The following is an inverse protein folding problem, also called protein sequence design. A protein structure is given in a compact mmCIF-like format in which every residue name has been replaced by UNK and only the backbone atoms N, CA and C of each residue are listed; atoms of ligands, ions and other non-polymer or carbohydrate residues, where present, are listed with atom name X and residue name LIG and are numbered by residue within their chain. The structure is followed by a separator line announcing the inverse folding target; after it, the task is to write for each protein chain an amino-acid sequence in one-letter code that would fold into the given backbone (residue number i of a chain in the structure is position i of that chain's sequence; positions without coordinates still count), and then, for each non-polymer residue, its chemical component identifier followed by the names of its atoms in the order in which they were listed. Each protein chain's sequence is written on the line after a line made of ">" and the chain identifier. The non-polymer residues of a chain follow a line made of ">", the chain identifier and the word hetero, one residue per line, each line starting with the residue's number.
data_IF_157706943095
#
_entry.id   IF_157706943095
#
_cell.length_a   1.000
_cell.length_b   1.000
_cell.length_c   1.000
_cell.angle_alpha   90.00
_cell.angle_beta   90.00
_cell.angle_gamma   90.00
#
_symmetry.space_group_name_H-M   'P 1'
#
loop_
_entity.id
_entity.type
_entity.pdbx_description
1 polymer ?
#
# COMPACT_ATOMS: atom_id res chain seq x y z
N UNK A 1 -36.59 -18.52 22.17
CA UNK A 1 -36.45 -17.78 21.62
C UNK A 1 -37.89 -17.31 20.69
N UNK A 2 -38.00 -16.04 20.39
CA UNK A 2 -39.42 -15.75 20.12
C UNK A 2 -39.44 -15.99 18.32
N UNK A 3 -39.81 -17.32 18.28
CA UNK A 3 -39.82 -17.66 16.52
C UNK A 3 -41.32 -16.34 16.19
N UNK A 4 -40.88 -15.40 14.97
CA UNK A 4 -42.12 -14.43 14.00
C UNK A 4 -41.57 -15.57 12.74
N UNK A 5 -42.55 -16.27 12.36
CA UNK A 5 -42.72 -17.12 11.28
C UNK A 5 -43.25 -15.76 10.58
N UNK A 6 -42.64 -15.38 9.84
CA UNK A 6 -43.20 -14.36 8.58
C UNK A 6 -42.88 -15.59 7.24
N UNK A 7 -44.35 -16.02 7.16
CA UNK A 7 -44.34 -17.20 5.72
C UNK A 7 -45.01 -15.87 4.97
N UNK A 8 -44.17 -15.17 3.73
CA UNK A 8 -44.59 -14.71 2.31
C UNK A 8 -44.76 -16.63 1.84
N UNK A 9 -45.51 -17.23 1.37
CA UNK A 9 -45.85 -18.29 0.51
C UNK A 9 -46.35 -18.38 -0.54
N UNK A 10 -46.21 -17.88 -1.88
CA UNK A 10 -46.64 -17.90 -2.97
C UNK A 10 -46.79 -19.04 -3.88
N UNK A 11 -47.79 -19.91 -4.12
CA UNK A 11 -48.03 -20.79 -4.64
C UNK A 11 -47.84 -20.62 -6.61
N UNK A 12 -47.05 -21.66 -7.23
CA UNK A 12 -47.51 -21.50 -8.58
C UNK A 12 -47.54 -22.75 -9.29
N UNK A 13 -48.47 -22.20 -10.37
CA UNK A 13 -49.49 -23.65 -11.06
C UNK A 13 -48.28 -24.16 -12.03
N UNK A 14 -47.27 -24.21 -12.09
CA UNK A 14 -46.17 -24.20 -13.38
C UNK A 14 -44.75 -25.09 -12.89
N UNK A 15 -44.39 -26.05 -13.42
CA UNK A 15 -43.53 -26.77 -12.67
C UNK A 15 -41.92 -26.97 -13.04
N UNK A 16 -41.63 -26.67 -14.17
CA UNK A 16 -40.42 -26.89 -14.75
C UNK A 16 -39.88 -25.36 -15.83
N UNK A 17 -39.83 -24.65 -15.00
CA UNK A 17 -38.99 -22.98 -15.33
C UNK A 17 -38.16 -22.55 -14.45
N UNK A 18 -36.97 -22.77 -14.35
CA UNK A 18 -35.85 -21.75 -13.60
C UNK A 18 -36.57 -20.47 -13.11
N UNK A 19 -36.56 -19.75 -11.92
CA UNK A 19 -36.85 -18.92 -11.35
C UNK A 19 -35.72 -18.35 -10.29
N UNK A 20 -36.17 -16.82 -10.44
CA UNK A 20 -35.22 -15.98 -9.72
C UNK A 20 -36.07 -15.03 -8.31
N UNK A 21 -35.48 -15.55 -6.88
CA UNK A 21 -36.86 -14.74 -6.04
C UNK A 21 -35.43 -13.37 -5.68
N UNK A 22 -36.14 -11.94 -5.74
CA UNK A 22 -35.32 -11.03 -5.50
C UNK A 22 -35.49 -10.62 -4.54
N UNK A 23 -35.48 -10.13 -3.35
CA UNK A 23 -36.10 -9.05 -2.65
C UNK A 23 -34.84 -8.27 -1.59
N UNK A 24 -35.37 -7.31 -1.17
CA UNK A 24 -34.52 -6.19 -0.25
C UNK A 24 -34.61 -6.30 1.10
N UNK A 25 -33.40 -6.80 1.99
CA UNK A 25 -33.46 -7.11 3.47
C UNK A 25 -32.99 -5.66 4.08
N UNK A 26 -33.22 -5.68 5.15
CA UNK A 26 -32.36 -4.72 6.82
C UNK A 26 -32.39 -5.24 7.99
N UNK A 27 -31.11 -4.85 8.42
CA UNK A 27 -30.85 -5.64 9.97
C UNK A 27 -30.58 -5.00 10.60
N UNK A 28 -30.55 -4.97 12.16
CA UNK A 28 -30.19 -3.84 13.08
C UNK A 28 -29.04 -4.09 13.88
N UNK A 29 -29.57 -5.67 14.51
CA UNK A 29 -28.51 -6.10 15.35
C UNK A 29 -28.09 -7.21 15.30
N UNK A 30 -26.51 -7.96 15.88
CA UNK A 30 -25.88 -8.82 15.77
C UNK A 30 -26.33 -9.92 15.95
N UNK A 31 -27.81 -11.16 16.28
CA UNK A 31 -28.15 -12.09 15.99
C UNK A 31 -29.37 -11.82 15.41
N UNK A 32 -29.61 -12.21 14.20
CA UNK A 32 -30.65 -12.34 12.97
C UNK A 32 -30.20 -13.89 11.97
N UNK A 33 -31.32 -14.97 12.03
CA UNK A 33 -31.01 -15.03 10.70
C UNK A 33 -32.23 -15.08 9.45
N UNK A 34 -31.90 -14.62 8.08
CA UNK A 34 -32.76 -14.70 6.95
C UNK A 34 -32.05 -15.75 6.06
N UNK A 35 -33.42 -16.53 6.05
CA UNK A 35 -32.99 -17.65 5.07
C UNK A 35 -34.02 -17.82 4.00
N UNK A 36 -34.25 -18.34 3.19
CA UNK A 36 -35.08 -18.74 1.80
C UNK A 36 -35.16 -20.31 1.60
N UNK A 37 -36.34 -20.67 1.92
CA UNK A 37 -36.89 -21.78 1.62
C UNK A 37 -37.98 -21.99 0.00
N UNK A 38 -37.46 -23.46 0.00
CA UNK A 38 -38.28 -24.49 -1.11
C UNK A 38 -39.72 -25.17 -0.83
N UNK A 39 -40.71 -25.41 -1.17
CA UNK A 39 -41.28 -26.81 -0.64
C UNK A 39 -41.23 -27.72 -2.29
N UNK A 40 -39.93 -28.74 -1.97
CA UNK A 40 -40.08 -29.72 -3.07
C UNK A 40 -41.24 -30.21 -3.73
N UNK A 41 -42.10 -30.60 -5.20
CA UNK A 41 -42.96 -30.53 -5.74
C UNK A 41 -43.04 -32.71 -4.86
N UNK A 42 -44.17 -32.77 -4.10
CA UNK A 42 -44.39 -33.99 -3.45
C UNK A 42 -43.69 -33.99 -2.23
N UNK A 43 -43.39 -33.32 -1.66
CA UNK A 43 -43.07 -32.66 -0.48
C UNK A 43 -43.43 -32.38 0.83
N UNK A 44 -43.54 -32.35 1.99
CA UNK A 44 -44.10 -31.54 2.95
C UNK A 44 -43.42 -30.83 3.94
N UNK A 45 -42.16 -31.09 3.52
CA UNK A 45 -41.14 -30.44 4.06
C UNK A 45 -39.96 -29.35 3.32
N UNK A 46 -40.28 -28.04 4.23
CA UNK A 46 -39.39 -27.01 3.32
C UNK A 46 -37.95 -27.21 3.63
N UNK A 47 -37.44 -26.99 2.35
CA UNK A 47 -35.76 -27.16 2.49
C UNK A 47 -35.36 -25.88 2.01
N UNK A 48 -33.89 -25.70 2.60
CA UNK A 48 -33.52 -24.29 2.47
C UNK A 48 -32.56 -23.87 1.61
N UNK A 49 -32.90 -23.16 0.39
CA UNK A 49 -31.73 -22.54 -0.72
C UNK A 49 -30.80 -21.54 -0.80
N UNK A 50 -31.30 -20.52 0.40
CA UNK A 50 -30.14 -19.72 0.71
C UNK A 50 -30.17 -18.88 2.28
N UNK A 51 -29.08 -18.80 2.46
CA UNK A 51 -28.84 -18.10 3.83
C UNK A 51 -27.97 -17.14 3.84
N UNK A 52 -28.27 -15.89 4.68
CA UNK A 52 -27.81 -14.67 4.70
C UNK A 52 -26.44 -14.55 5.25
N UNK A 53 -25.59 -14.12 4.19
CA UNK A 53 -24.25 -14.54 4.46
C UNK A 53 -23.72 -13.74 5.20
N UNK A 54 -22.50 -13.82 6.11
CA UNK A 54 -22.13 -13.34 7.15
C UNK A 54 -21.37 -11.89 7.03
N UNK A 55 -21.03 -11.42 8.42
CA UNK A 55 -20.83 -10.18 9.15
C UNK A 55 -21.46 -9.13 8.60
N UNK A 56 -22.54 -9.04 8.77
CA UNK A 56 -24.10 -7.82 7.70
C UNK A 56 -23.43 -6.43 8.23
N UNK A 57 -24.04 -5.83 6.94
CA UNK A 57 -24.26 -3.78 7.08
C UNK A 57 -24.95 -4.13 8.52
N UNK A 58 -25.01 -3.13 8.96
CA UNK A 58 -25.81 -3.03 10.29
C UNK A 58 -27.09 -1.71 9.72
N UNK A 59 -28.07 -1.62 9.32
CA UNK A 59 -28.85 -0.73 9.23
C UNK A 59 -29.02 -0.26 7.34
N UNK A 60 -28.44 -1.10 7.24
CA UNK A 60 -28.39 -1.01 5.28
C UNK A 60 -29.11 -1.85 4.71
N UNK A 61 -30.18 -0.98 3.63
CA UNK A 61 -30.92 -2.12 2.79
C UNK A 61 -29.77 -2.67 2.10
N UNK A 62 -29.77 -4.05 2.03
CA UNK A 62 -28.94 -4.73 0.65
C UNK A 62 -30.01 -5.76 0.06
N UNK A 63 -29.34 -6.10 -0.96
CA UNK A 63 -30.32 -6.78 -2.09
C UNK A 63 -30.05 -8.11 -2.42
N UNK A 64 -31.04 -9.53 -2.30
CA UNK A 64 -30.53 -10.74 -2.41
C UNK A 64 -31.13 -11.38 -3.45
N UNK A 65 -30.56 -12.19 -4.16
CA UNK A 65 -31.66 -12.37 -5.78
C UNK A 65 -31.00 -14.05 -5.46
N UNK A 66 -31.79 -15.01 -5.44
CA UNK A 66 -32.22 -17.03 -5.34
C UNK A 66 -32.54 -17.44 -6.35
N UNK A 67 -31.58 -18.61 -6.90
CA UNK A 67 -32.23 -19.28 -7.77
C UNK A 67 -33.35 -20.32 -7.37
N UNK A 68 -34.22 -20.38 -7.28
CA UNK A 68 -35.64 -21.31 -7.24
C UNK A 68 -35.94 -22.10 -8.18
N UNK A 69 -36.15 -23.33 -8.19
CA UNK A 69 -36.94 -24.03 -8.86
C UNK A 69 -38.29 -25.07 -8.65
N UNK A 70 -39.08 -24.55 -7.51
CA UNK A 70 -39.82 -25.18 -7.56
C UNK A 70 -41.77 -24.32 -6.90
N UNK A 71 -42.38 -25.41 -6.53
CA UNK A 71 -44.07 -24.81 -6.50
C UNK A 71 -44.16 -24.24 -5.23
N UNK A 72 -43.87 -24.11 -4.11
CA UNK A 72 -43.91 -22.68 -3.22
C UNK A 72 -42.50 -22.53 -2.35
N UNK A 73 -42.64 -21.22 -2.68
CA UNK A 73 -41.17 -20.26 -2.21
C UNK A 73 -41.62 -19.69 -0.74
N UNK A 74 -41.00 -20.03 0.62
CA UNK A 74 -41.16 -18.95 1.49
C UNK A 74 -39.76 -18.28 1.90
N UNK A 75 -39.45 -17.05 2.27
CA UNK A 75 -38.87 -16.42 2.67
C UNK A 75 -38.72 -16.28 4.63
N UNK A 76 -38.38 -16.65 4.93
CA UNK A 76 -38.38 -17.20 6.37
C UNK A 76 -37.14 -16.43 7.59
N UNK A 77 -37.43 -14.98 8.10
CA UNK A 77 -36.41 -14.73 9.54
C UNK A 77 -36.56 -15.34 10.91
N UNK A 78 -35.37 -14.89 11.23
CA UNK A 78 -35.82 -15.80 12.85
C UNK A 78 -34.67 -14.66 13.68
N UNK A 79 -35.59 -14.43 15.35
CA UNK A 79 -34.82 -13.13 15.55
C UNK A 79 -34.53 -13.44 16.86
N UNK A 80 -33.38 -13.24 17.63
CA UNK A 80 -32.76 -13.88 18.75
C UNK A 80 -33.32 -12.88 19.57
N UNK A 81 -33.02 -13.18 21.14
CA UNK A 81 -33.22 -12.70 22.33
C UNK A 81 -32.99 -10.98 22.19
N UNK A 82 -33.85 -10.14 22.66
CA UNK A 82 -34.38 -8.94 22.62
C UNK A 82 -34.11 -7.63 21.40
N UNK A 83 -34.99 -6.73 21.02
CA UNK A 83 -35.55 -5.74 20.42
C UNK A 83 -34.52 -6.22 19.15
N UNK A 84 -34.67 -7.13 18.10
CA UNK A 84 -34.04 -7.58 16.98
C UNK A 84 -35.08 -7.13 15.90
N UNK A 85 -34.78 -6.64 14.62
CA UNK A 85 -35.83 -6.22 13.46
C UNK A 85 -35.01 -7.01 12.08
N UNK A 86 -36.26 -7.68 11.41
CA UNK A 86 -35.74 -7.87 10.28
C UNK A 86 -36.36 -7.24 9.38
N UNK A 87 -36.13 -6.48 8.55
CA UNK A 87 -37.35 -6.06 7.65
C UNK A 87 -37.04 -6.51 6.03
N UNK A 88 -37.97 -7.14 5.28
CA UNK A 88 -37.86 -7.66 4.10
C UNK A 88 -38.77 -6.64 2.73
N UNK A 89 -38.59 -5.76 1.97
CA UNK A 89 -39.03 -5.62 0.88
C UNK A 89 -38.68 -5.87 -0.25
N UNK A 90 -39.91 -5.90 -1.22
CA UNK A 90 -39.84 -5.42 -2.47
C UNK A 90 -40.06 -7.20 -3.42
N UNK A 91 -40.21 -8.06 -2.59
CA UNK A 91 -40.13 -9.05 -3.31
C UNK A 91 -40.41 -9.50 -4.49
N UNK A 92 -40.05 -10.00 -5.34
CA UNK A 92 -40.25 -10.30 -6.72
C UNK A 92 -39.70 -11.91 -6.92
N UNK A 93 -40.48 -11.88 -8.18
CA UNK A 93 -40.24 -13.40 -8.51
C UNK A 93 -40.44 -13.45 -10.16
N UNK A 94 -39.21 -13.76 -10.30
CA UNK A 94 -38.83 -13.63 -12.21
C UNK A 94 -38.90 -15.41 -12.24
N UNK A 95 -39.26 -15.25 -13.71
CA UNK A 95 -38.80 -16.42 -14.68
C UNK A 95 -37.52 -16.55 -15.47
N UNK A 96 -36.58 -17.65 -15.20
CA UNK A 96 -35.19 -17.38 -15.18
C UNK A 96 -34.45 -17.83 -14.19
N UNK A 97 -33.09 -17.92 -14.40
CA UNK A 97 -32.48 -18.33 -13.41
C UNK A 97 -31.66 -16.55 -13.15
N UNK A 98 -31.37 -15.87 -11.55
CA UNK A 98 -30.69 -15.02 -11.60
C UNK A 98 -29.68 -14.26 -12.27
N UNK A 99 -28.75 -15.42 -12.73
CA UNK A 99 -28.05 -15.32 -14.12
C UNK A 99 -28.75 -13.95 -15.13
N UNK A 100 -29.72 -14.61 -15.16
CA UNK A 100 -30.50 -13.88 -16.58
C UNK A 100 -30.76 -12.51 -16.37
N UNK A 101 -31.14 -12.34 -14.85
CA UNK A 101 -31.51 -10.76 -14.77
C UNK A 101 -29.86 -9.84 -14.49
N UNK A 102 -28.62 -10.40 -15.00
CA UNK A 102 -27.45 -10.04 -14.19
C UNK A 102 -27.47 -9.29 -15.57
N UNK A 103 -26.89 -7.51 -15.07
CA UNK A 103 -26.39 -6.42 -15.62
C UNK A 103 -24.90 -7.20 -16.72
N UNK A 104 -24.57 -8.24 -16.27
CA UNK A 104 -23.72 -8.82 -17.39
C UNK A 104 -23.83 -9.26 -18.74
N UNK A 105 -24.94 -10.31 -18.91
CA UNK A 105 -25.57 -10.38 -20.10
C UNK A 105 -25.61 -9.74 -21.07
N UNK A 106 -25.18 -8.56 -21.24
CA UNK A 106 -25.47 -7.51 -22.32
C UNK A 106 -24.07 -7.26 -22.92
N UNK A 107 -22.87 -8.17 -22.39
CA UNK A 107 -21.22 -7.91 -22.63
C UNK A 107 -20.97 -6.28 -22.27
N UNK A 108 -21.11 -6.03 -21.03
CA UNK A 108 -20.98 -4.61 -20.46
C UNK A 108 -19.39 -4.26 -20.18
N UNK A 109 -18.60 -5.35 -20.53
CA UNK A 109 -17.53 -5.07 -20.28
C UNK A 109 -16.81 -5.28 -21.39
N UNK A 110 -16.06 -4.28 -22.08
CA UNK A 110 -15.64 -4.16 -23.19
C UNK A 110 -14.26 -5.09 -23.83
N UNK A 111 -13.34 -5.50 -24.62
CA UNK A 111 -12.22 -5.28 -24.93
C UNK A 111 -11.73 -6.59 -24.07
N UNK A 112 -12.46 -7.34 -23.53
CA UNK A 112 -12.48 -9.24 -23.48
C UNK A 112 -12.23 -8.76 -21.40
N UNK A 113 -12.84 -7.67 -20.99
CA UNK A 113 -13.18 -7.40 -19.67
C UNK A 113 -13.95 -8.63 -19.14
N UNK A 114 -13.74 -9.42 -17.87
CA UNK A 114 -14.50 -10.48 -17.55
C UNK A 114 -15.67 -9.41 -16.66
N UNK A 115 -17.29 -10.03 -16.67
CA UNK A 115 -17.97 -9.15 -15.89
C UNK A 115 -19.00 -9.95 -15.04
N UNK A 116 -18.95 -9.49 -13.75
CA UNK A 116 -19.33 -10.09 -12.44
C UNK A 116 -20.52 -9.51 -11.75
N UNK A 117 -21.85 -9.71 -11.48
CA UNK A 117 -22.62 -8.84 -11.05
C UNK A 117 -24.11 -9.38 -11.05
N UNK A 118 -25.17 -8.62 -10.45
CA UNK A 118 -26.18 -8.71 -9.83
C UNK A 118 -27.27 -8.60 -10.79
N UNK A 119 -28.64 -8.00 -10.84
CA UNK A 119 -29.46 -7.31 -11.77
C UNK A 119 -29.71 -5.76 -11.41
N UNK A 120 -28.50 -5.50 -10.12
CA UNK A 120 -28.72 -3.98 -10.16
C UNK A 120 -27.42 -3.30 -10.26
N UNK A 121 -26.69 -4.57 -10.15
CA UNK A 121 -24.96 -3.64 -10.23
C UNK A 121 -23.86 -5.15 -10.78
N UNK A 122 -22.99 -4.02 -11.41
CA UNK A 122 -21.92 -5.19 -11.78
C UNK A 122 -20.36 -4.62 -11.67
N UNK A 123 -19.68 -5.27 -11.58
CA UNK A 123 -17.81 -5.30 -11.78
C UNK A 123 -17.29 -5.67 -12.79
N UNK A 124 -16.44 -4.49 -13.40
CA UNK A 124 -15.52 -5.41 -14.82
C UNK A 124 -14.41 -5.27 -14.11
N UNK A 125 -13.82 -6.42 -14.82
CA UNK A 125 -12.60 -7.01 -14.65
C UNK A 125 -12.15 -6.75 -16.29
N UNK A 126 -11.01 -5.41 -16.18
CA UNK A 126 -10.34 -5.90 -17.34
C UNK A 126 -9.28 -6.39 -17.89
N UNK A 127 -9.48 -6.79 -19.15
CA UNK A 127 -8.47 -7.11 -19.61
C UNK A 127 -6.68 -6.07 -19.80
N UNK A 128 -5.58 -6.72 -19.80
CA UNK A 128 -4.55 -5.85 -19.59
C UNK A 128 -4.59 -4.92 -21.18
N UNK A 129 -4.46 -3.23 -20.45
CA UNK A 129 -4.01 -2.63 -21.83
C UNK A 129 -5.56 -1.82 -21.33
N UNK A 130 -6.33 -2.04 -20.55
CA UNK A 130 -7.83 -1.39 -20.56
C UNK A 130 -7.89 -0.70 -19.32
N UNK A 131 -8.94 0.00 -19.07
CA UNK A 131 -9.35 0.45 -17.70
C UNK A 131 -10.68 1.27 -17.19
N UNK A 132 -11.25 1.14 -16.80
CA UNK A 132 -12.63 2.01 -16.66
C UNK A 132 -13.22 1.05 -16.27
N UNK A 133 -14.52 1.44 -15.86
CA UNK A 133 -15.88 0.73 -15.45
C UNK A 133 -16.66 0.01 -16.22
N UNK A 134 -15.99 -0.06 -17.43
CA UNK A 134 -16.95 -0.96 -18.51
C UNK A 134 -15.82 -0.97 -19.82
N UNK A 135 -14.34 -0.89 -19.36
CA UNK A 135 -13.10 -1.42 -19.77
C UNK A 135 -13.06 -1.21 -21.43
N UNK A 136 -13.54 0.15 -21.62
CA UNK A 136 -13.39 0.60 -23.13
C UNK A 136 -12.61 1.70 -23.12
N UNK A 137 -11.99 2.27 -21.97
CA UNK A 137 -10.36 3.43 -21.66
C UNK A 137 -9.41 2.06 -22.35
N UNK A 138 -8.64 3.23 -22.32
CA UNK A 138 -6.88 2.81 -22.95
C UNK A 138 -6.38 3.21 -21.86
N UNK A 139 -5.32 1.81 -20.98
CA UNK A 139 -4.86 2.18 -19.49
C UNK A 139 -3.33 3.06 -20.39
N UNK A 140 -3.60 3.87 -20.28
CA UNK A 140 -1.87 4.70 -20.29
C UNK A 140 -0.66 4.04 -20.37
N UNK A 141 -0.32 3.50 -19.04
CA UNK A 141 0.34 2.65 -18.71
C UNK A 141 0.66 1.52 -19.78
N UNK A 142 -0.23 1.32 -20.08
CA UNK A 142 0.11 -0.16 -20.49
C UNK A 142 0.25 -0.04 -22.16
N UNK A 143 1.16 -0.85 -22.72
CA UNK A 143 2.64 -0.92 -21.95
C UNK A 143 3.21 0.51 -21.13
N UNK A 144 4.25 0.03 -20.31
CA UNK A 144 5.09 1.54 -19.50
C UNK A 144 5.66 1.91 -20.27
N UNK A 145 4.79 3.59 -20.47
CA UNK A 145 6.11 4.62 -21.49
C UNK A 145 7.21 5.08 -20.43
N UNK A 146 6.96 4.87 -19.40
CA UNK A 146 8.13 5.53 -18.67
C UNK A 146 9.23 4.17 -18.89
N UNK A 147 10.77 4.68 -19.19
CA UNK A 147 11.89 4.93 -19.33
C UNK A 147 12.58 4.31 -18.13
N UNK A 148 14.46 2.95 -18.00
CA UNK A 148 15.10 3.03 -16.75
C UNK A 148 14.46 2.78 -15.76
N UNK A 149 13.32 1.87 -15.82
CA UNK A 149 12.56 1.83 -14.23
C UNK A 149 11.75 2.26 -14.07
N UNK A 150 11.33 3.65 -14.56
CA UNK A 150 10.05 4.27 -14.61
C UNK A 150 8.96 3.92 -14.24
N UNK A 151 8.45 4.43 -13.00
CA UNK A 151 6.99 4.15 -12.46
C UNK A 151 6.05 5.13 -13.27
N UNK A 152 5.23 4.31 -13.86
CA UNK A 152 4.04 4.98 -14.81
C UNK A 152 2.95 5.23 -14.21
N UNK A 153 2.09 6.49 -13.58
CA UNK A 153 0.78 7.14 -12.91
C UNK A 153 -0.23 7.21 -14.11
N UNK A 154 -1.03 6.57 -14.20
CA UNK A 154 -2.28 7.09 -14.73
C UNK A 154 -2.70 8.27 -13.99
N UNK A 155 -3.03 9.24 -14.58
CA UNK A 155 -3.54 10.75 -14.30
C UNK A 155 -5.01 11.03 -14.70
N UNK A 156 -5.82 12.01 -13.86
CA UNK A 156 -7.28 11.45 -14.09
C UNK A 156 -7.86 12.28 -15.82
N UNK A 157 -7.07 12.63 -16.47
CA UNK A 157 -7.59 13.48 -18.07
C UNK A 157 -7.26 12.03 -18.84
N UNK A 158 -6.94 10.93 -18.64
CA UNK A 158 -6.40 9.94 -19.22
C UNK A 158 -5.60 10.14 -19.78
N UNK A 159 -3.96 10.89 -19.38
CA UNK A 159 -2.62 10.77 -19.99
C UNK A 159 -2.14 9.88 -18.43
N UNK A 160 -0.44 10.21 -19.02
CA UNK A 160 0.36 9.47 -18.23
C UNK A 160 1.50 10.11 -17.64
N UNK A 161 1.97 10.20 -16.16
CA UNK A 161 3.25 10.97 -15.53
C UNK A 161 4.03 9.74 -15.68
N UNK A 162 5.30 9.84 -15.52
CA UNK A 162 6.75 9.35 -14.87
C UNK A 162 7.06 9.44 -13.46
N UNK A 163 7.53 8.31 -12.71
CA UNK A 163 8.09 8.94 -11.73
C UNK A 163 9.71 8.17 -12.05
N UNK A 164 10.48 9.29 -12.31
CA UNK A 164 11.72 8.62 -12.67
C UNK A 164 12.30 7.34 -11.36
N UNK A 165 13.26 6.50 -11.70
CA UNK A 165 13.98 5.85 -10.37
C UNK A 165 15.25 7.15 -10.58
N UNK A 166 15.99 6.89 -9.38
CA UNK A 166 17.22 7.60 -8.95
C UNK A 166 18.28 7.79 -10.38
N UNK A 167 18.80 8.53 -10.45
CA UNK A 167 19.63 8.84 -11.76
C UNK A 167 19.22 9.01 -12.96
N UNK A 168 17.93 9.15 -13.18
CA UNK A 168 16.90 9.36 -14.37
C UNK A 168 16.08 10.38 -13.96
N UNK A 169 16.37 11.45 -15.48
CA UNK A 169 15.18 12.44 -15.44
C UNK A 169 14.06 13.00 -16.19
N UNK A 170 13.43 13.46 -17.14
CA UNK A 170 13.08 13.47 -18.03
C UNK A 170 11.37 13.50 -18.17
N UNK A 171 10.50 13.64 -18.89
CA UNK A 171 9.16 13.34 -18.60
C UNK A 171 8.86 11.60 -18.78
N UNK A 172 9.93 11.06 -19.84
CA UNK A 172 9.96 9.52 -19.72
C UNK A 172 11.08 8.98 -19.01
N UNK A 173 11.46 9.38 -18.14
CA UNK A 173 12.60 8.96 -17.77
C UNK A 173 13.61 8.80 -18.28
N UNK A 174 13.87 9.12 -19.69
CA UNK A 174 14.54 8.70 -20.98
C UNK A 174 15.88 9.68 -20.92
N UNK A 175 16.53 10.85 -19.79
CA UNK A 175 17.48 11.31 -19.47
C UNK A 175 18.47 11.07 -18.20
N UNK A 176 19.92 10.59 -18.33
CA UNK A 176 20.43 10.03 -17.34
C UNK A 176 20.63 11.44 -16.72
N UNK A 177 20.36 11.50 -15.28
CA UNK A 177 20.77 12.47 -14.46
C UNK A 177 22.66 12.85 -14.32
N UNK A 178 23.30 13.47 -13.56
CA UNK A 178 24.30 13.35 -13.30
C UNK A 178 24.64 13.67 -12.08
N UNK A 179 23.69 13.69 -11.70
CA UNK A 179 23.51 13.68 -10.19
C UNK A 179 22.29 12.72 -9.31
N UNK A 180 22.87 11.26 -9.20
CA UNK A 180 22.00 10.21 -9.09
C UNK A 180 20.97 10.46 -7.88
N UNK A 181 21.65 11.05 -6.55
CA UNK A 181 20.59 11.28 -5.93
C UNK A 181 21.15 12.85 -5.07
N UNK A 182 20.62 13.68 -4.37
CA UNK A 182 20.54 14.58 -3.66
C UNK A 182 20.08 15.29 -2.31
N UNK A 183 21.07 14.71 -1.55
CA UNK A 183 20.17 15.22 -0.16
C UNK A 183 20.63 16.49 1.31
N UNK A 184 20.48 17.46 0.78
CA UNK A 184 20.68 18.31 1.69
C UNK A 184 19.51 18.60 3.29
N UNK A 185 18.82 17.89 3.48
CA UNK A 185 17.48 17.55 4.15
C UNK A 185 16.63 19.10 4.74
N UNK A 186 16.86 19.89 3.61
CA UNK A 186 16.09 21.32 3.73
C UNK A 186 14.33 21.19 3.78
N UNK A 187 14.19 20.43 2.65
CA UNK A 187 13.17 20.04 2.05
C UNK A 187 12.05 19.88 3.38
N UNK A 188 11.39 20.43 3.69
CA UNK A 188 9.90 20.38 4.36
C UNK A 188 9.58 18.75 5.49
N UNK A 189 10.43 17.76 5.23
CA UNK A 189 10.44 16.33 6.02
C UNK A 189 10.23 15.32 4.97
N UNK A 190 11.73 15.45 4.11
CA UNK A 190 12.14 14.12 4.06
C UNK A 190 13.25 13.70 4.07
N UNK A 191 13.76 12.34 4.58
CA UNK A 191 15.37 12.03 4.19
C UNK A 191 15.41 11.94 2.86
N UNK A 192 14.73 12.41 1.65
CA UNK A 192 14.95 12.71 0.30
C UNK A 192 15.07 11.09 -0.08
N UNK A 193 15.62 10.97 -0.99
CA UNK A 193 16.02 9.16 -1.46
C UNK A 193 16.45 7.90 -0.43
N UNK A 194 17.13 8.72 0.86
CA UNK A 194 17.25 8.24 1.53
C UNK A 194 16.57 7.24 2.96
N UNK A 195 16.40 6.52 3.45
CA UNK A 195 15.32 4.98 4.46
C UNK A 195 16.16 4.73 5.26
N UNK A 196 14.98 5.13 6.49
CA UNK A 196 15.78 4.42 7.74
C UNK A 196 15.97 2.72 7.99
N UNK A 197 16.68 2.48 8.03
CA UNK A 197 16.89 0.53 7.89
C UNK A 197 16.03 0.14 9.46
N UNK A 198 14.75 -0.62 9.15
CA UNK A 198 14.49 -0.98 10.53
C UNK A 198 14.11 -2.03 11.54
N UNK A 199 15.77 -3.10 11.10
CA UNK A 199 16.41 -3.76 11.71
C UNK A 199 17.82 -3.69 12.45
N UNK A 200 17.76 -1.86 12.30
CA UNK A 200 18.88 -1.51 13.72
C UNK A 200 18.66 -1.35 14.90
N UNK A 201 19.69 -0.53 15.29
CA UNK A 201 18.90 -0.55 17.30
C UNK A 201 18.44 1.16 17.08
N UNK A 202 18.28 1.82 16.17
CA UNK A 202 17.60 3.04 16.25
C UNK A 202 18.16 3.96 15.09
N UNK A 203 17.30 4.57 14.74
CA UNK A 203 16.95 5.44 13.56
C UNK A 203 18.06 6.62 13.53
N UNK A 204 18.35 7.29 12.82
CA UNK A 204 18.86 8.57 12.56
C UNK A 204 17.21 9.65 12.65
N UNK A 205 18.19 11.13 13.15
CA UNK A 205 17.12 12.28 13.15
C UNK A 205 17.63 13.36 12.65
N UNK A 206 16.36 13.61 11.37
CA UNK A 206 16.97 15.18 11.60
C UNK A 206 16.64 16.35 12.26
N UNK A 207 17.71 17.54 12.84
CA UNK A 207 17.52 18.20 13.32
C UNK A 207 15.99 19.02 12.81
N UNK A 208 15.28 19.08 14.08
CA UNK A 208 14.18 20.16 13.96
C UNK A 208 13.99 21.43 14.96
N UNK A 209 15.37 22.37 15.32
CA UNK A 209 15.03 22.92 16.21
C UNK A 209 14.89 22.91 17.46
N UNK A 210 15.05 21.51 17.83
CA UNK A 210 14.79 21.10 19.30
C UNK A 210 15.99 21.88 20.40
N UNK A 211 15.17 22.22 21.45
CA UNK A 211 15.67 22.55 22.67
C UNK A 211 16.68 21.49 23.66
N UNK A 212 16.90 20.20 22.79
CA UNK A 212 17.61 19.20 23.80
C UNK A 212 18.73 18.39 23.00
N UNK A 213 19.57 19.13 21.82
CA UNK A 213 20.28 18.71 21.77
C UNK A 213 21.72 18.76 22.31
N UNK A 214 22.42 17.70 22.25
CA UNK A 214 23.90 17.91 23.24
C UNK A 214 24.60 18.83 22.63
N UNK A 215 25.55 18.82 23.58
CA UNK A 215 26.64 20.18 23.26
C UNK A 215 27.95 19.95 22.68
N UNK A 216 27.94 18.49 22.34
CA UNK A 216 28.85 17.68 21.24
C UNK A 216 28.11 18.04 19.49
N UNK A 217 26.37 18.63 19.60
CA UNK A 217 26.11 18.79 17.84
C UNK A 217 26.72 20.30 17.25
N UNK A 218 26.94 20.25 16.16
CA UNK A 218 27.11 21.34 15.32
C UNK A 218 26.22 22.43 16.08
N UNK A 219 26.65 23.83 15.85
CA UNK A 219 26.02 24.94 16.08
C UNK A 219 25.25 25.09 14.87
N UNK A 220 25.43 24.79 13.57
CA UNK A 220 24.39 24.61 12.14
C UNK A 220 24.71 23.87 11.34
N UNK A 221 24.27 23.58 10.10
CA UNK A 221 24.02 22.77 9.45
C UNK A 221 25.49 22.90 8.70
N UNK A 222 25.92 22.11 7.86
CA UNK A 222 26.66 22.34 6.56
C UNK A 222 25.85 23.36 5.40
N UNK A 223 24.88 23.09 5.30
CA UNK A 223 24.28 23.92 4.54
C UNK A 223 22.92 24.29 4.60
N UNK A 224 22.00 25.51 4.97
CA UNK A 224 20.64 25.66 5.18
C UNK A 224 20.94 25.63 6.50
N UNK A 225 19.70 24.86 7.08
CA UNK A 225 19.30 24.89 8.80
C UNK A 225 19.27 23.42 9.02
N UNK A 226 18.90 22.39 8.70
CA UNK A 226 18.69 21.33 8.83
C UNK A 226 20.17 19.97 8.62
N UNK A 227 20.37 18.73 9.01
CA UNK A 227 21.39 17.79 8.85
C UNK A 227 20.37 16.69 9.65
N UNK A 228 20.73 15.37 9.73
CA UNK A 228 20.45 14.11 9.89
C UNK A 228 21.67 14.00 11.10
N UNK A 229 21.53 13.48 12.06
CA UNK A 229 22.20 13.14 13.45
C UNK A 229 21.71 11.67 13.78
N UNK A 230 22.80 10.90 14.78
CA UNK A 230 22.43 10.18 15.57
C UNK A 230 22.76 10.69 17.06
N UNK A 231 22.36 10.56 17.93
CA UNK A 231 22.18 11.08 19.63
C UNK A 231 22.62 9.64 20.19
N UNK A 232 23.86 9.81 20.90
CA UNK A 232 24.24 8.84 21.23
C UNK A 232 23.87 8.57 22.91
N UNK A 233 23.60 9.24 23.41
CA UNK A 233 23.05 9.94 24.72
C UNK A 233 22.39 8.46 25.21
N UNK A 234 22.62 7.91 26.15
CA UNK A 234 21.48 6.91 26.76
C UNK A 234 21.75 5.26 26.22
N UNK A 235 22.76 5.20 24.79
CA UNK A 235 22.75 4.02 24.41
C UNK A 235 23.63 2.95 24.49
N UNK A 236 23.95 1.71 24.89
CA UNK A 236 24.86 0.87 24.76
C UNK A 236 25.65 0.83 23.75
N UNK A 237 26.96 0.74 23.91
CA UNK A 237 27.56 0.33 23.43
C UNK A 237 27.89 -0.72 22.32
N UNK A 238 28.68 -0.47 21.35
CA UNK A 238 28.15 -1.15 19.84
C UNK A 238 26.88 -1.08 19.07
N UNK A 239 25.80 -1.08 19.61
CA UNK A 239 24.33 -0.27 18.90
C UNK A 239 25.18 0.48 17.90
N UNK A 240 23.68 0.08 16.71
CA UNK A 240 24.21 1.11 15.63
C UNK A 240 22.75 1.60 15.28
N UNK A 241 23.04 2.95 14.42
CA UNK A 241 21.61 3.27 13.50
C UNK A 241 22.06 3.28 11.57
N UNK A 242 21.32 2.77 11.08
CA UNK A 242 21.08 2.54 9.42
C UNK A 242 20.75 3.59 8.56
N UNK A 243 20.90 4.54 7.90
CA UNK A 243 20.03 4.92 6.70
C UNK A 243 20.98 4.65 5.63
N UNK A 244 19.63 4.31 4.59
CA UNK A 244 20.75 3.86 2.87
C UNK A 244 19.80 4.56 1.77
N UNK A 245 20.90 4.71 0.90
CA UNK A 245 20.39 4.89 -0.26
C UNK A 245 20.35 3.63 -0.91
N UNK A 246 19.18 3.52 -1.80
CA UNK A 246 18.55 1.92 -2.15
C UNK A 246 18.51 2.21 -4.08
N UNK A 247 18.00 1.53 -4.65
CA UNK A 247 18.07 1.02 -6.02
C UNK A 247 18.76 2.12 -6.89
N UNK A 248 19.77 2.12 -6.73
CA UNK A 248 21.08 2.70 -7.60
C UNK A 248 21.41 2.11 -8.53
N UNK A 249 21.87 2.58 -9.50
CA UNK A 249 22.25 2.44 -10.95
C UNK A 249 23.26 1.54 -11.20
N UNK A 250 23.45 0.47 -11.85
CA UNK A 250 24.74 -0.75 -11.54
C UNK A 250 26.18 0.42 -12.67
N UNK A 251 26.32 1.21 -12.28
CA UNK A 251 27.30 1.65 -13.07
C UNK A 251 28.17 2.40 -11.27
N UNK A 252 29.23 2.95 -11.95
CA UNK A 252 30.55 3.38 -11.40
C UNK A 252 29.42 4.68 -10.92
N UNK A 253 29.82 5.04 -9.30
CA UNK A 253 29.82 6.40 -8.59
C UNK A 253 30.46 7.12 -7.90
N UNK A 254 30.42 8.55 -7.57
CA UNK A 254 31.35 9.11 -7.19
C UNK A 254 30.15 9.23 -5.21
N UNK A 255 30.25 9.09 -4.09
CA UNK A 255 29.85 9.29 -3.13
C UNK A 255 30.53 10.62 -2.28
N UNK A 256 29.90 11.62 -2.19
CA UNK A 256 30.39 12.45 -1.69
C UNK A 256 29.11 13.01 -0.44
N UNK A 257 29.77 13.49 0.56
CA UNK A 257 28.76 13.78 1.90
C UNK A 257 29.23 14.62 2.90
N UNK A 258 29.44 15.80 3.72
CA UNK A 258 29.63 16.42 4.75
C UNK A 258 29.40 15.59 6.32
N UNK A 259 30.22 15.79 6.94
CA UNK A 259 29.93 14.99 8.35
C UNK A 259 30.98 15.93 9.57
N UNK A 260 30.04 15.80 10.80
CA UNK A 260 30.45 16.43 11.69
C UNK A 260 30.38 15.45 13.28
N UNK A 261 31.46 14.69 13.78
CA UNK A 261 32.04 14.42 14.67
C UNK A 261 33.08 14.67 15.79
N UNK A 262 32.11 15.37 16.58
CA UNK A 262 32.90 15.82 18.13
C UNK A 262 32.40 14.68 19.10
N UNK A 263 33.46 14.48 20.01
CA UNK A 263 33.76 13.76 20.91
C UNK A 263 34.30 12.10 20.68
N UNK A 264 33.98 11.58 21.53
CA UNK A 264 35.19 9.92 21.82
C UNK A 264 34.65 8.77 21.11
N UNK A 265 35.61 8.25 20.57
CA UNK A 265 35.17 6.63 20.44
C UNK A 265 33.36 6.29 19.12
N UNK A 266 33.20 7.22 19.38
CA UNK A 266 31.95 6.55 18.02
C UNK A 266 32.77 6.46 16.48
N UNK A 267 31.92 5.60 15.75
CA UNK A 267 32.56 5.34 14.42
C UNK A 267 31.04 6.02 13.43
N UNK A 268 31.66 6.47 12.57
CA UNK A 268 30.82 6.77 11.45
C UNK A 268 31.37 5.85 10.18
N UNK A 269 30.79 5.23 9.51
CA UNK A 269 31.17 3.73 8.62
C UNK A 269 29.87 3.75 7.36
N UNK A 270 30.58 3.82 6.05
CA UNK A 270 30.15 3.57 4.97
C UNK A 270 30.09 2.18 4.51
N UNK A 271 28.81 1.46 4.38
CA UNK A 271 28.85 0.71 3.53
C UNK A 271 28.50 0.74 2.17
N UNK A 272 28.87 -0.18 1.18
CA UNK A 272 28.00 -0.59 0.22
C UNK A 272 27.80 -2.32 -0.21
N UNK A 273 26.45 -2.60 -0.88
CA UNK A 273 25.94 -3.86 -0.77
C UNK A 273 25.51 -3.95 -2.19
N UNK A 274 25.27 -5.32 -2.56
CA UNK A 274 24.77 -5.32 -3.55
C UNK A 274 23.94 -7.00 -2.83
N UNK A 275 23.32 -8.04 -3.98
CA UNK A 275 22.84 -9.31 -3.83
C UNK A 275 23.38 -10.36 -2.78
N UNK A 276 24.59 -9.97 -2.70
CA UNK A 276 25.68 -10.92 -2.31
C UNK A 276 26.77 -10.22 -1.48
N UNK A 277 26.77 -9.40 -1.11
CA UNK A 277 28.22 -8.40 -0.75
C UNK A 277 27.64 -7.31 -0.40
N UNK A 278 28.12 -7.14 1.45
CA UNK A 278 28.73 -5.95 2.44
C UNK A 278 29.63 -5.61 2.83
N UNK A 279 29.99 -4.57 2.09
CA UNK A 279 31.88 -4.28 2.16
C UNK A 279 31.75 -2.89 2.79
N UNK A 280 32.64 -2.68 4.05
CA UNK A 280 33.27 -1.20 4.19
C UNK A 280 34.18 -0.63 3.26
N UNK A 281 33.46 0.58 2.84
CA UNK A 281 34.06 1.54 1.81
C UNK A 281 35.02 2.53 2.78
N UNK A 282 34.81 2.58 3.93
CA UNK A 282 34.80 4.12 4.31
C UNK A 282 34.93 4.00 6.01
N UNK A 283 35.97 4.66 6.66
CA UNK A 283 35.21 4.92 8.06
C UNK A 283 36.07 5.81 8.62
N UNK A 284 35.35 6.68 9.77
CA UNK A 284 36.24 7.77 10.61
C UNK A 284 35.81 7.20 11.99
N UNK A 285 36.36 7.71 12.88
CA UNK A 285 36.08 7.50 14.35
C UNK A 285 36.79 8.28 15.35
N UNK A 286 36.19 8.99 16.55
CA UNK A 286 36.73 9.48 17.40
C UNK A 286 36.36 10.99 16.84
N UNK A 287 37.31 11.61 18.11
CA UNK A 287 36.63 13.18 18.34
C UNK A 287 37.34 13.72 17.26
N UNK A 288 36.97 14.60 15.68
CA UNK A 288 37.26 15.18 14.22
C UNK A 288 37.04 16.41 14.75
N UNK A 289 37.28 17.09 15.74
CA UNK A 289 36.70 18.30 16.63
C UNK A 289 34.97 19.02 16.02
N UNK A 290 35.25 20.39 16.00
CA UNK A 290 33.74 20.98 15.83
C UNK A 290 33.35 21.82 14.79
N UNK A 291 34.34 21.87 13.86
CA UNK A 291 33.93 21.83 12.56
C UNK A 291 33.36 20.29 11.80
N UNK A 292 32.79 20.97 10.53
CA UNK A 292 32.18 20.00 9.28
C UNK A 292 33.33 19.61 8.24
N UNK A 293 33.48 18.06 8.24
CA UNK A 293 34.68 17.62 7.66
C UNK A 293 34.00 17.24 5.95
N UNK A 294 34.49 16.88 5.16
CA UNK A 294 33.80 16.60 3.90
C UNK A 294 34.65 15.13 3.49
N UNK A 295 34.04 13.86 2.91
CA UNK A 295 34.12 12.74 2.33
C UNK A 295 33.88 12.47 1.06
N UNK A 296 34.69 11.98 0.33
CA UNK A 296 34.48 11.48 -1.24
C UNK A 296 35.12 10.33 -0.86
N UNK A 297 34.29 9.25 -1.80
CA UNK A 297 35.02 8.14 -2.23
C UNK A 297 33.68 7.40 -3.96
N UNK A 298 34.89 6.43 -4.65
CA UNK A 298 34.22 5.95 -5.81
C UNK A 298 33.95 4.80 -5.11
N UNK A 299 32.63 5.02 -5.95
CA UNK A 299 31.86 3.10 -5.59
C UNK A 299 32.02 2.40 -6.89
N UNK A 300 32.26 1.43 -6.94
CA UNK A 300 32.63 0.38 -7.94
C UNK A 300 30.90 0.21 -8.49
N UNK A 301 30.77 -0.16 -10.04
CA UNK A 301 29.98 -0.96 -10.45
C UNK A 301 29.44 -2.39 -9.84
N UNK A 302 28.29 -2.60 -9.43
CA UNK A 302 27.59 -3.45 -8.74
C UNK A 302 27.02 -2.83 -7.59
N UNK A 303 27.71 -2.27 -6.94
CA UNK A 303 26.84 -1.86 -5.78
C UNK A 303 25.72 -1.03 -6.11
N UNK A 304 24.58 -1.17 -5.25
CA UNK A 304 23.09 -0.89 -5.95
C UNK A 304 22.69 -0.35 -4.22
N UNK A 305 23.08 -0.15 -3.18
CA UNK A 305 22.97 0.33 -2.20
C UNK A 305 24.29 0.79 -1.01
N UNK A 306 23.86 2.10 -0.50
CA UNK A 306 24.98 2.74 -0.06
C UNK A 306 24.60 2.73 1.82
N UNK A 307 25.27 2.25 2.59
CA UNK A 307 24.50 2.43 4.10
C UNK A 307 25.43 3.33 5.00
N UNK A 308 24.95 4.42 5.78
CA UNK A 308 25.49 5.56 6.35
C UNK A 308 25.21 4.92 7.76
N UNK A 309 26.05 4.24 8.24
CA UNK A 309 26.00 3.48 9.66
C UNK A 309 26.58 4.26 10.57
N UNK A 310 26.25 5.00 12.08
CA UNK A 310 26.39 5.51 12.80
C UNK A 310 26.41 4.25 14.15
N UNK A 311 27.62 4.26 14.58
CA UNK A 311 27.86 3.42 15.68
C UNK A 311 28.71 4.15 17.20
N UNK A 312 27.50 3.23 18.11
CA UNK A 312 28.16 4.19 19.25
C UNK A 312 29.48 3.15 19.92
N UNK A 313 30.16 4.73 20.10
CA UNK A 313 31.61 4.47 21.24
C UNK A 313 31.07 4.07 22.66
N UNK A 314 32.32 4.02 23.22
CA UNK A 314 32.59 4.33 24.75
C UNK A 314 32.74 5.69 25.42
N UNK A 315 31.66 6.19 26.00
CA UNK A 315 31.21 7.33 27.02
C UNK A 315 29.86 8.14 26.55
N UNK A 316 29.46 9.21 27.19
CA UNK A 316 28.46 9.62 27.11
C UNK A 316 28.06 11.41 26.32
N UNK A 317 26.91 11.04 25.96
CA UNK A 317 25.90 12.17 25.30
C UNK A 317 27.01 12.98 23.90
N UNK A 318 28.09 12.64 23.20
CA UNK A 318 27.74 12.66 21.68
C UNK A 318 27.29 12.82 20.52
N UNK A 319 27.32 13.20 19.30
CA UNK A 319 26.54 12.71 18.43
C UNK A 319 27.72 13.05 17.22
N UNK A 320 26.98 12.21 15.89
CA UNK A 320 27.27 12.07 14.79
C UNK A 320 26.25 12.34 13.93
N UNK A 321 26.47 13.62 13.24
CA UNK A 321 25.73 14.04 12.06
C UNK A 321 26.56 14.16 10.80
N UNK A 322 25.50 13.99 9.43
CA UNK A 322 25.45 13.74 8.28
C UNK A 322 24.90 15.20 7.86
N UNK A 323 25.22 15.29 6.74
CA UNK A 323 24.65 16.79 5.69
C UNK A 323 25.22 15.99 4.05
N UNK A 324 24.34 17.54 3.49
CA UNK A 324 24.64 17.53 1.96
C UNK A 324 25.33 15.97 1.25
N UNK A 325 24.81 15.00 1.36
CA UNK A 325 24.63 13.51 1.37
C UNK A 325 24.41 13.88 -0.62
N UNK A 326 25.55 13.80 -1.50
CA UNK A 326 25.22 13.37 -2.82
C UNK A 326 26.04 12.61 -3.22
N UNK A 327 25.50 11.52 -4.54
CA UNK A 327 25.92 10.30 -5.18
C UNK A 327 25.87 11.25 -6.23
N UNK A 328 26.98 11.36 -6.92
CA UNK A 328 27.00 11.38 -8.36
C UNK A 328 27.63 10.51 -9.69
N UNK A 329 27.09 10.43 -10.71
CA UNK A 329 27.38 9.59 -11.94
C UNK A 329 28.65 9.69 -12.23
N UNK A 330 29.36 8.08 -12.09
CA UNK A 330 30.72 8.60 -12.82
C UNK A 330 31.97 8.26 -11.58
N UNK A 331 33.52 8.63 -12.25
CA UNK A 331 34.32 9.04 -11.26
C UNK A 331 34.18 10.23 -10.05
N UNK A 332 34.88 9.91 -9.09
CA UNK A 332 34.91 11.19 -7.90
C UNK A 332 36.53 12.05 -8.89
N UNK A 333 36.24 13.27 -9.27
CA UNK A 333 36.91 14.13 -9.57
C UNK A 333 37.55 15.21 -8.34
#
# INVERSE_FOLDING_TARGET
>A
MFKLEIILSQRYHSTDEDRCVSFYYQVNRRQFYLDVYVLPEGSNTYERVWELPGPVQKDTWLFAEVDVSEKEIAIAGWIGRRRSRVSVDNIKVSLGTCASLSMCNSNTCANGGTCTGTSQSFTCTCAAGYQGTTCTDIDPCTPNPCENGGTCVPESDGSSSCICAAGFSGSLCDTEDPEIMACSFEDGEQTCSLTQVNYDYFNWIINTNSTSIPSSAPISAYDGDKYMYIDTAGKDVGTYGMLVAHDLPDEVKCLTFNYHMKGAHHYLQIYTADNYTFELQWQKSGDQGNDWNSATFRIRSRFIEVYFVGVVGSYAADLIAIDNVRILRGDCS
#
